data_IF_774182698442
#
_entry.id   IF_774182698442
#
_cell.length_a   1.000
_cell.length_b   1.000
_cell.length_c   1.000
_cell.angle_alpha   90.00
_cell.angle_beta   90.00
_cell.angle_gamma   90.00
#
_symmetry.space_group_name_H-M   'P 1'
#
loop_
_entity.id
_entity.type
_entity.pdbx_description
1 polymer ?
#
# COMPACT_ATOMS: atom_id res chain seq x y z
N UNK A 1 34.70 7.02 -2.62
CA UNK A 1 33.15 6.40 -3.29
C UNK A 1 32.55 5.49 -1.77
N UNK A 2 33.23 4.60 -1.95
CA UNK A 2 32.87 3.46 -1.12
C UNK A 2 31.89 4.03 0.37
N UNK A 3 32.29 5.22 0.96
CA UNK A 3 31.96 5.77 2.27
C UNK A 3 30.28 6.10 2.57
N UNK A 4 30.39 6.74 0.94
CA UNK A 4 28.40 7.46 1.13
C UNK A 4 27.80 6.17 0.79
N UNK A 5 27.96 4.86 0.39
CA UNK A 5 26.98 3.84 0.25
C UNK A 5 26.73 3.37 1.74
N UNK A 6 27.60 3.17 2.69
CA UNK A 6 26.79 3.19 4.14
C UNK A 6 26.32 3.75 5.03
N UNK A 7 26.13 5.29 4.97
CA UNK A 7 25.50 6.06 5.31
C UNK A 7 23.97 6.49 5.03
N UNK A 8 23.79 5.70 3.44
CA UNK A 8 22.56 5.88 2.94
C UNK A 8 21.57 4.46 3.69
N UNK A 9 22.39 3.49 4.06
CA UNK A 9 22.01 2.14 4.38
C UNK A 9 21.56 2.55 6.14
N UNK A 10 22.17 2.97 6.66
CA UNK A 10 21.99 3.62 8.19
C UNK A 10 21.10 4.28 7.97
N UNK A 11 20.58 4.72 7.60
CA UNK A 11 19.53 5.92 7.80
C UNK A 11 18.30 5.44 7.47
N UNK A 12 18.15 4.06 7.16
CA UNK A 12 17.16 3.26 6.71
C UNK A 12 16.98 2.61 8.27
N UNK A 13 17.90 2.13 8.78
CA UNK A 13 17.51 1.26 9.65
C UNK A 13 17.26 1.92 11.16
N UNK A 14 17.38 3.48 11.42
CA UNK A 14 17.41 3.99 12.49
C UNK A 14 16.31 4.56 13.49
N UNK A 15 15.30 4.37 12.55
CA UNK A 15 14.25 4.83 13.23
C UNK A 15 12.36 4.14 13.60
N UNK A 16 12.86 2.82 14.12
CA UNK A 16 11.82 2.00 14.54
C UNK A 16 12.35 1.77 16.03
N UNK A 17 12.69 3.05 17.16
CA UNK A 17 12.31 2.72 18.29
C UNK A 17 11.41 3.77 18.91
N UNK A 18 10.50 3.31 18.66
CA UNK A 18 9.69 4.11 19.89
C UNK A 18 8.12 3.04 20.32
N UNK A 19 8.55 1.89 21.83
CA UNK A 19 7.40 1.45 22.17
C UNK A 19 6.04 1.92 22.53
N UNK A 20 4.80 2.44 21.54
CA UNK A 20 3.51 2.46 21.54
C UNK A 20 3.16 0.80 21.16
N UNK A 21 2.29 1.20 22.51
CA UNK A 21 1.13 -0.46 22.68
C UNK A 21 0.24 -0.40 21.46
N UNK A 22 1.04 -1.49 20.16
CA UNK A 22 0.38 -1.60 19.28
C UNK A 22 -1.22 -2.75 19.30
N UNK A 23 -2.14 -2.57 18.89
CA UNK A 23 -2.86 -3.80 19.57
C UNK A 23 -2.50 -4.95 19.39
N UNK A 24 -2.84 -5.59 20.31
CA UNK A 24 -2.28 -6.99 21.11
C UNK A 24 -2.55 -8.19 19.92
N UNK A 25 -1.34 -8.03 19.37
CA UNK A 25 -1.41 -9.16 18.33
C UNK A 25 -1.14 -10.81 19.22
N UNK A 26 -1.74 -11.70 19.08
CA UNK A 26 -1.16 -12.81 20.11
C UNK A 26 0.12 -13.80 19.31
N UNK A 27 0.58 -13.65 20.16
CA UNK A 27 1.94 -14.63 19.24
C UNK A 27 1.77 -15.67 18.49
N UNK A 28 1.45 -16.60 18.46
CA UNK A 28 0.81 -17.20 17.24
C UNK A 28 0.79 -17.03 16.23
N UNK A 29 0.54 -15.33 15.70
CA UNK A 29 0.39 -14.60 14.41
C UNK A 29 1.79 -14.72 14.20
N UNK A 30 3.15 -14.64 14.89
CA UNK A 30 4.49 -14.16 14.71
C UNK A 30 5.43 -15.80 14.90
N UNK A 31 4.90 -16.61 15.98
CA UNK A 31 6.00 -17.62 15.72
C UNK A 31 5.46 -18.98 14.92
N UNK A 32 4.05 -18.58 14.08
CA UNK A 32 3.97 -19.47 12.83
C UNK A 32 3.41 -18.70 11.61
N UNK A 33 3.38 -19.05 10.66
CA UNK A 33 3.15 -18.32 9.53
C UNK A 33 1.77 -17.90 9.40
N UNK A 34 1.66 -16.81 9.41
CA UNK A 34 0.47 -16.12 9.44
C UNK A 34 0.12 -15.16 8.48
N UNK A 35 -0.51 -15.19 7.23
CA UNK A 35 -0.81 -13.51 5.99
C UNK A 35 -2.22 -14.40 6.10
N UNK A 36 -2.16 -13.16 5.07
CA UNK A 36 -4.02 -13.38 3.92
C UNK A 36 -4.35 -11.82 4.77
N UNK A 37 -5.78 -12.39 4.23
CA UNK A 37 -6.66 -11.23 4.98
C UNK A 37 -7.37 -11.30 6.16
N UNK A 38 -7.86 -9.62 6.62
CA UNK A 38 -7.91 -9.06 7.75
C UNK A 38 -9.17 -8.21 7.92
N UNK A 39 -10.04 -8.03 8.61
CA UNK A 39 -11.24 -7.17 8.77
C UNK A 39 -11.14 -6.12 10.04
N UNK A 40 -11.42 -5.66 9.78
CA UNK A 40 -11.40 -4.30 10.76
C UNK A 40 -12.94 -3.83 11.27
N UNK A 41 -12.96 -3.79 12.48
CA UNK A 41 -14.11 -2.96 12.98
C UNK A 41 -13.32 -1.31 14.01
N UNK A 42 -14.30 -0.86 14.49
CA UNK A 42 -14.07 0.28 15.03
C UNK A 42 -12.73 0.33 16.14
N UNK A 43 -12.01 0.72 16.69
CA UNK A 43 -11.26 0.92 17.42
C UNK A 43 -9.62 0.42 17.16
N UNK A 44 -9.82 -0.47 16.04
CA UNK A 44 -8.98 -1.42 15.58
C UNK A 44 -9.28 -2.92 16.08
N UNK A 45 -10.09 -3.12 16.12
CA UNK A 45 -10.57 -4.61 16.62
C UNK A 45 -10.44 -5.07 14.79
N UNK A 46 -10.16 -6.30 15.32
CA UNK A 46 -9.92 -7.26 14.11
C UNK A 46 -10.28 -8.89 13.86
N UNK A 47 -10.87 -9.06 12.65
CA UNK A 47 -11.18 -10.47 12.71
C UNK A 47 -10.14 -11.14 11.51
N UNK A 48 -9.62 -12.24 11.67
CA UNK A 48 -8.85 -12.60 10.35
C UNK A 48 -9.89 -13.62 9.39
N UNK A 49 -9.86 -13.23 7.99
CA UNK A 49 -10.85 -13.82 7.02
C UNK A 49 -10.70 -15.28 7.21
N UNK A 50 -11.76 -16.09 7.26
CA UNK A 50 -11.34 -17.83 7.35
C UNK A 50 -12.64 -17.93 5.99
N UNK A 51 -12.08 -18.38 4.39
CA UNK A 51 -13.24 -18.89 3.85
C UNK A 51 -14.57 -20.34 4.81
N UNK A 52 -15.43 -19.60 3.93
CA UNK A 52 -16.31 -20.60 4.66
C UNK A 52 -17.19 -19.98 5.59
N UNK A 53 -16.19 -19.05 6.45
CA UNK A 53 -16.44 -18.84 7.82
C UNK A 53 -17.15 -17.08 7.74
N UNK A 54 -18.32 -17.13 8.78
CA UNK A 54 -18.99 -15.58 9.11
C UNK A 54 -17.69 -14.80 9.68
N UNK A 55 -17.80 -13.52 8.83
CA UNK A 55 -16.95 -12.78 9.91
C UNK A 55 -17.71 -11.26 10.79
N UNK A 56 -17.04 -10.98 11.53
CA UNK A 56 -18.12 -9.65 12.40
C UNK A 56 -18.05 -8.69 11.57
N UNK A 57 -16.83 -7.86 10.47
CA UNK A 57 -16.47 -6.51 10.27
C UNK A 57 -16.87 -6.78 8.76
N UNK A 58 -17.21 -8.04 8.31
CA UNK A 58 -17.33 -8.04 6.83
C UNK A 58 -18.68 -7.98 6.49
N UNK A 59 -19.20 -7.51 5.51
CA UNK A 59 -20.68 -7.73 5.04
C UNK A 59 -20.21 -7.58 3.02
N UNK A 60 -20.50 -8.69 2.54
CA UNK A 60 -20.43 -8.71 1.18
C UNK A 60 -21.27 -7.75 0.17
N UNK A 61 -22.39 -6.96 0.98
CA UNK A 61 -22.99 -6.01 0.04
C UNK A 61 -22.15 -4.47 0.03
N UNK A 62 -21.31 -4.93 1.19
CA UNK A 62 -21.16 -2.95 1.73
C UNK A 62 -19.54 -2.94 0.63
N UNK A 63 -19.25 -1.35 0.10
CA UNK A 63 -17.96 -1.02 -0.55
C UNK A 63 -16.63 -1.48 0.25
N UNK A 64 -15.92 -2.00 -0.54
CA UNK A 64 -14.91 -2.31 0.44
C UNK A 64 -13.37 -1.98 0.01
N UNK A 65 -12.47 -1.59 1.08
CA UNK A 65 -11.24 -1.30 0.99
C UNK A 65 -10.10 -1.70 1.34
N UNK A 66 -9.40 -2.29 0.81
CA UNK A 66 -7.56 -3.38 0.91
C UNK A 66 -7.14 -2.41 1.21
N UNK A 67 -5.65 -2.62 2.34
CA UNK A 67 -4.57 -2.11 2.34
C UNK A 67 -3.86 -3.45 1.87
N UNK A 68 -2.22 -3.11 1.88
CA UNK A 68 -1.42 -3.72 1.57
C UNK A 68 -0.03 -3.20 2.44
N UNK A 69 0.35 -3.38 3.66
CA UNK A 69 1.64 -2.72 4.14
C UNK A 69 3.07 -2.87 2.80
N UNK A 70 4.20 -2.70 3.13
CA UNK A 70 4.93 -2.13 2.88
C UNK A 70 6.22 -3.35 3.29
N UNK A 71 7.82 -3.22 3.22
CA UNK A 71 8.26 -4.07 3.99
C UNK A 71 8.06 -3.60 5.53
N UNK A 72 8.58 -4.42 6.59
CA UNK A 72 8.64 -4.70 7.63
C UNK A 72 9.84 -5.03 8.44
N UNK A 73 11.15 -4.52 8.59
CA UNK A 73 11.83 -5.35 9.33
C UNK A 73 11.50 -5.33 10.39
N UNK A 74 12.06 -6.64 11.10
CA UNK A 74 12.28 -6.48 13.00
C UNK A 74 10.50 -6.67 13.00
N UNK A 75 9.49 -6.47 11.97
CA UNK A 75 7.87 -6.40 13.22
C UNK A 75 7.79 -7.94 13.32
N UNK A 76 8.05 -8.80 12.90
CA UNK A 76 8.10 -10.49 13.60
C UNK A 76 8.18 -10.54 15.23
N UNK A 77 10.15 -9.98 15.17
CA UNK A 77 11.17 -9.76 16.83
C UNK A 77 9.72 -9.05 17.42
N UNK A 78 9.73 -8.08 17.07
CA UNK A 78 9.07 -7.14 17.67
C UNK A 78 7.51 -6.71 17.89
N UNK A 79 7.20 -8.22 17.39
CA UNK A 79 5.43 -8.91 17.58
C UNK A 79 5.08 -7.71 16.90
N UNK A 80 5.16 -6.63 15.74
CA UNK A 80 4.14 -5.32 15.61
C UNK A 80 3.72 -5.97 14.19
N UNK A 81 2.62 -5.52 13.80
CA UNK A 81 1.84 -5.25 12.50
C UNK A 81 1.32 -3.80 12.39
N UNK A 82 0.83 -3.54 10.66
CA UNK A 82 0.20 -2.39 10.29
C UNK A 82 -1.00 -2.62 11.27
N UNK A 83 -1.79 -1.02 11.45
CA UNK A 83 -2.96 -1.11 11.99
C UNK A 83 -3.78 0.06 11.55
N UNK A 84 -4.84 0.65 11.45
CA UNK A 84 -5.29 2.01 11.07
C UNK A 84 -5.66 2.93 12.39
N UNK A 85 -4.94 2.79 13.68
CA UNK A 85 -4.45 3.20 14.94
C UNK A 85 -2.97 4.24 14.01
N UNK A 86 -2.92 5.34 13.38
CA UNK A 86 -1.98 5.80 13.36
C UNK A 86 -1.26 5.91 14.23
N UNK A 87 -1.46 7.23 15.32
CA UNK A 87 -0.81 7.15 16.28
C UNK A 87 0.25 6.18 16.84
N UNK A 88 -0.07 4.74 17.12
CA UNK A 88 0.87 4.14 17.27
C UNK A 88 2.07 4.26 16.57
N UNK A 89 2.07 4.15 14.77
CA UNK A 89 2.97 4.40 14.03
C UNK A 89 3.66 5.54 13.95
N UNK A 90 3.60 6.52 14.85
CA UNK A 90 4.33 7.92 14.62
C UNK A 90 3.26 8.96 14.01
N UNK A 91 1.82 8.29 13.61
CA UNK A 91 1.27 9.61 12.87
C UNK A 91 0.38 10.41 13.75
N UNK A 92 -0.74 11.02 13.16
CA UNK A 92 -1.89 11.82 14.35
C UNK A 92 -2.48 11.06 15.41
N UNK A 93 -3.02 11.67 16.12
CA UNK A 93 -3.94 10.79 17.11
C UNK A 93 -4.87 10.57 15.79
N UNK A 94 -5.24 9.45 15.37
CA UNK A 94 -6.44 9.03 14.61
C UNK A 94 -6.53 7.71 14.51
N UNK A 95 -7.66 6.85 14.46
CA UNK A 95 -8.04 5.93 13.62
C UNK A 95 -8.49 6.03 12.50
N UNK A 96 -7.25 5.77 11.06
CA UNK A 96 -7.91 6.09 9.88
C UNK A 96 -8.87 5.59 9.84
N UNK A 97 -9.29 4.57 9.80
CA UNK A 97 -10.49 3.36 9.30
C UNK A 97 -11.69 3.85 9.37
N UNK A 98 -12.13 4.91 10.70
CA UNK A 98 -12.99 5.29 11.70
C UNK A 98 -14.17 6.06 10.56
N UNK A 99 -13.45 6.90 9.33
CA UNK A 99 -14.05 7.45 8.50
C UNK A 99 -14.89 6.72 7.07
N UNK A 100 -14.05 5.69 6.97
CA UNK A 100 -14.21 4.80 6.39
C UNK A 100 -15.53 3.75 6.87
N UNK A 101 -15.46 3.69 7.68
CA UNK A 101 -16.29 2.48 8.96
C UNK A 101 -17.51 3.11 8.37
N UNK A 102 -17.55 4.60 9.24
CA UNK A 102 -19.01 5.11 9.23
C UNK A 102 -19.77 5.44 8.21
N UNK A 103 -18.83 5.75 6.85
CA UNK A 103 -19.62 5.57 5.31
C UNK A 103 -19.93 3.73 4.59
N UNK A 104 -19.88 3.59 5.82
CA UNK A 104 -20.15 1.73 5.52
C UNK A 104 -19.54 1.42 5.06
N UNK A 105 -17.94 1.92 4.60
CA UNK A 105 -17.32 0.18 4.19
C UNK A 105 -16.70 -0.91 5.00
N UNK A 106 -16.52 -1.92 4.15
CA UNK A 106 -15.63 -2.89 5.15
C UNK A 106 -14.10 -2.49 4.89
N UNK A 107 -13.59 -2.63 6.12
CA UNK A 107 -11.83 -2.07 6.08
C UNK A 107 -11.13 -3.41 6.12
N UNK A 108 -10.08 -3.45 5.43
CA UNK A 108 -9.32 -5.02 5.36
C UNK A 108 -8.33 -4.63 5.35
N UNK A 109 -6.97 -5.65 5.98
CA UNK A 109 -5.57 -5.39 5.38
C UNK A 109 -5.44 -6.48 4.90
N UNK A 110 -4.45 -7.13 3.56
CA UNK A 110 -3.50 -7.78 3.25
C UNK A 110 -2.58 -8.37 3.90
N UNK A 111 -2.07 -9.25 5.19
CA UNK A 111 -0.75 -9.17 5.98
C UNK A 111 0.47 -10.45 4.94
N UNK A 112 1.02 -9.76 4.94
CA UNK A 112 2.10 -10.62 4.35
C UNK A 112 3.95 -10.27 5.51
N UNK A 113 3.56 -9.56 6.35
CA UNK A 113 4.26 -8.86 7.06
C UNK A 113 5.47 -9.98 7.38
N UNK A 114 5.89 -11.18 7.87
CA UNK A 114 6.43 -12.52 8.14
C UNK A 114 6.92 -12.28 7.05
N UNK A 115 6.73 -12.27 5.81
CA UNK A 115 7.06 -12.98 4.30
C UNK A 115 8.27 -10.79 4.04
N UNK A 116 7.60 -10.13 4.98
CA UNK A 116 8.35 -8.65 4.53
C UNK A 116 9.20 -8.59 5.34
N UNK A 117 9.42 -9.13 6.33
CA UNK A 117 10.46 -9.29 6.98
C UNK A 117 11.80 -9.60 7.09
N UNK A 118 12.28 -9.03 6.16
CA UNK A 118 13.81 -8.91 5.52
C UNK A 118 14.95 -8.05 5.89
N UNK A 119 16.03 -8.46 5.97
CA UNK A 119 17.37 -7.78 6.39
C UNK A 119 17.12 -6.53 5.04
N UNK A 120 17.04 -7.07 3.90
CA UNK A 120 17.18 -6.01 2.94
C UNK A 120 15.94 -5.85 1.78
N UNK A 121 15.15 -4.79 2.12
CA UNK A 121 14.12 -4.72 1.13
C UNK A 121 13.95 -5.13 -0.08
N UNK A 122 15.33 -5.33 -1.07
CA UNK A 122 15.28 -6.10 -2.34
C UNK A 122 14.64 -7.59 -2.14
N UNK A 123 14.98 -8.14 -0.92
CA UNK A 123 14.79 -9.72 -0.36
C UNK A 123 13.48 -9.95 -0.14
N UNK A 124 12.61 -8.50 0.15
CA UNK A 124 11.34 -9.09 0.30
C UNK A 124 10.59 -8.32 -0.69
N UNK A 125 10.64 -7.93 -1.47
CA UNK A 125 10.56 -7.35 -3.09
C UNK A 125 10.32 -8.36 -3.86
N UNK A 126 11.69 -9.64 -4.00
CA UNK A 126 11.62 -10.80 -4.73
C UNK A 126 10.39 -11.52 -4.38
N UNK A 127 10.10 -11.47 -3.29
CA UNK A 127 8.94 -12.75 -3.01
C UNK A 127 7.41 -12.00 -3.56
N UNK A 128 7.59 -10.72 -3.67
CA UNK A 128 6.25 -10.32 -4.19
C UNK A 128 6.21 -10.95 -5.99
N UNK A 129 7.24 -11.09 -6.44
CA UNK A 129 7.05 -11.30 -8.13
C UNK A 129 7.52 -12.96 -8.23
N UNK A 130 8.35 -13.42 -7.45
CA UNK A 130 8.97 -15.09 -7.95
C UNK A 130 8.71 -15.82 -6.45
N UNK A 131 8.28 -16.80 -6.39
CA UNK A 131 8.73 -17.97 -5.15
C UNK A 131 9.96 -18.53 -5.19
N UNK A 132 10.82 -18.47 -6.26
CA UNK A 132 12.06 -19.04 -6.18
C UNK A 132 13.05 -17.93 -6.59
N UNK A 133 12.55 -16.79 -5.88
CA UNK A 133 13.73 -16.02 -6.22
C UNK A 133 14.83 -15.85 -4.91
N UNK A 134 15.48 -14.71 -4.76
CA UNK A 134 17.19 -15.07 -4.06
C UNK A 134 17.22 -15.39 -2.78
N UNK A 135 15.76 -15.62 -1.86
CA UNK A 135 15.82 -15.97 -0.59
C UNK A 135 13.95 -16.64 -0.66
N UNK A 136 13.63 -16.92 -1.68
CA UNK A 136 12.69 -17.92 -1.80
C UNK A 136 11.59 -17.44 -0.73
N UNK A 137 10.50 -18.24 -0.51
CA UNK A 137 9.75 -18.01 0.39
C UNK A 137 9.79 -17.96 1.65
N UNK A 138 10.90 -17.64 2.20
CA UNK A 138 11.35 -17.90 3.48
C UNK A 138 10.56 -17.01 4.14
N UNK A 139 10.01 -17.23 5.82
CA UNK A 139 9.40 -16.01 6.04
C UNK A 139 10.02 -15.86 7.52
N UNK A 140 10.18 -14.86 8.66
CA UNK A 140 10.50 -14.62 9.61
C UNK A 140 9.80 -15.04 11.14
N UNK A 141 9.84 -15.47 11.93
CA UNK A 141 9.95 -16.29 13.06
C UNK A 141 9.97 -14.58 14.29
N UNK A 142 9.07 -14.99 15.44
CA UNK A 142 9.44 -14.29 16.06
C UNK A 142 10.50 -13.69 17.77
N UNK A 143 11.41 -15.22 17.22
CA UNK A 143 12.75 -15.59 17.32
C UNK A 143 13.85 -15.00 17.13
N UNK A 144 13.45 -14.49 15.60
CA UNK A 144 14.11 -14.37 14.92
C UNK A 144 14.88 -14.61 13.22
N UNK A 145 14.70 -15.93 13.90
CA UNK A 145 15.12 -17.36 13.25
C UNK A 145 14.36 -17.06 11.87
N UNK A 146 14.57 -17.52 10.49
CA UNK A 146 14.20 -18.08 9.00
C UNK A 146 13.41 -19.43 9.31
N UNK A 147 12.37 -19.54 8.62
CA UNK A 147 11.63 -20.91 8.28
C UNK A 147 11.55 -20.76 6.88
N UNK A 148 10.89 -21.71 5.84
CA UNK A 148 10.50 -21.91 4.06
C UNK A 148 9.49 -22.06 4.69
N UNK A 149 8.12 -21.56 3.74
CA UNK A 149 6.92 -21.85 3.40
C UNK A 149 7.36 -23.03 2.19
N UNK A 150 6.57 -24.27 2.57
CA UNK A 150 5.97 -25.24 1.95
C UNK A 150 5.34 -24.66 0.50
N UNK A 151 5.55 -23.83 -0.37
CA UNK A 151 5.13 -23.32 -1.44
C UNK A 151 5.50 -22.86 -2.13
N UNK A 152 5.31 -22.90 -4.16
CA UNK A 152 6.22 -22.27 -4.69
C UNK A 152 5.46 -21.25 -5.68
N UNK A 153 4.48 -20.54 -4.76
CA UNK A 153 3.60 -19.56 -4.86
C UNK A 153 4.01 -18.50 -4.35
N UNK A 154 4.57 -17.00 -5.16
CA UNK A 154 4.54 -16.17 -4.54
C UNK A 154 3.99 -15.43 -3.60
N UNK A 155 4.01 -14.02 -3.17
CA UNK A 155 2.79 -13.46 -2.47
C UNK A 155 1.99 -12.50 -2.53
N UNK A 156 2.14 -12.93 -4.43
CA UNK A 156 0.96 -12.14 -4.65
C UNK A 156 0.15 -12.82 -5.07
N UNK A 157 0.42 -14.27 -5.37
CA UNK A 157 -0.12 -15.26 -5.43
C UNK A 157 -1.33 -15.85 -4.22
N UNK A 158 -0.01 -15.74 -3.50
CA UNK A 158 -0.99 -15.91 -2.18
C UNK A 158 -2.12 -15.11 -0.84
N UNK A 159 -1.35 -13.54 -1.44
CA UNK A 159 -2.46 -12.80 -1.08
C UNK A 159 -3.41 -12.77 -1.95
N UNK A 160 -3.56 -12.82 -3.36
CA UNK A 160 -4.80 -12.95 -4.21
C UNK A 160 -5.60 -13.94 -4.01
N UNK A 161 -5.18 -15.72 -3.62
CA UNK A 161 -6.00 -16.57 -3.12
C UNK A 161 -6.44 -16.38 -1.95
N UNK A 162 -6.10 -15.77 -1.02
CA UNK A 162 -7.05 -15.30 0.27
C UNK A 162 -7.55 -14.13 0.12
N UNK A 163 -7.62 -13.31 -0.86
CA UNK A 163 -8.66 -12.39 -1.35
C UNK A 163 -9.71 -12.99 -2.04
N UNK A 164 -9.52 -13.83 -2.89
CA UNK A 164 -10.95 -14.38 -3.66
C UNK A 164 -11.42 -15.68 -3.02
N UNK A 165 -11.10 -16.36 -1.99
CA UNK A 165 -11.32 -17.31 -1.39
C UNK A 165 -12.28 -16.33 -0.46
N UNK A 166 -12.01 -15.75 0.20
CA UNK A 166 -12.36 -14.91 1.11
C UNK A 166 -13.50 -13.93 0.93
N UNK A 167 -13.77 -13.39 -0.64
CA UNK A 167 -14.52 -12.65 -1.08
C UNK A 167 -15.13 -13.03 -1.90
N UNK A 168 -15.66 -14.19 -1.97
CA UNK A 168 -15.89 -15.49 -3.53
C UNK A 168 -17.28 -14.50 -3.24
N UNK A 169 -18.14 -14.40 -2.05
CA UNK A 169 -19.70 -14.03 -2.49
C UNK A 169 -19.73 -12.48 -2.42
N UNK A 170 -18.62 -11.36 -2.45
CA UNK A 170 -18.93 -10.45 -2.66
C UNK A 170 -19.38 -9.97 -3.98
N UNK A 171 -20.36 -8.93 -3.47
CA UNK A 171 -21.58 -8.22 -4.44
C UNK A 171 -21.88 -6.34 -3.83
N UNK A 172 -20.19 -6.09 -3.26
CA UNK A 172 -20.69 -4.84 -2.92
C UNK A 172 -20.22 -3.68 -4.53
N UNK A 173 -20.40 -2.61 -4.54
CA UNK A 173 -20.53 -1.67 -5.68
C UNK A 173 -18.73 -1.42 -6.03
N UNK A 174 -18.46 -1.38 -4.85
CA UNK A 174 -16.79 -0.86 -5.30
C UNK A 174 -15.77 -1.60 -4.34
N UNK A 175 -14.88 -2.22 -4.88
CA UNK A 175 -13.51 -2.91 -4.70
C UNK A 175 -12.27 -2.03 -4.82
N UNK A 176 -11.58 -1.14 -3.78
CA UNK A 176 -10.74 -0.40 -3.64
C UNK A 176 -9.87 -1.51 -3.49
N UNK A 177 -8.33 -1.23 -3.62
CA UNK A 177 -7.10 -1.74 -3.27
C UNK A 177 -5.65 -0.55 -2.82
N UNK A 178 -5.58 -0.72 -2.25
CA UNK A 178 -4.31 0.45 -1.98
C UNK A 178 -3.06 -0.01 -1.67
N UNK A 179 -1.76 0.54 -1.61
CA UNK A 179 -0.53 -0.29 -0.81
C UNK A 179 0.20 0.83 -0.92
N UNK A 180 1.05 0.38 0.68
CA UNK A 180 2.37 1.30 0.94
C UNK A 180 3.76 0.98 0.26
N UNK A 181 4.42 1.65 0.33
CA UNK A 181 5.70 1.24 -0.18
C UNK A 181 6.09 0.27 -1.38
N UNK A 182 6.56 -1.30 -0.69
CA UNK A 182 6.66 -2.29 -1.59
C UNK A 182 5.25 -2.96 -1.47
N UNK A 183 4.34 -2.75 -0.74
CA UNK A 183 2.57 -3.01 -0.81
C UNK A 183 1.78 -2.17 -2.22
N UNK A 184 2.84 -1.27 -2.37
CA UNK A 184 2.35 -0.71 -4.29
C UNK A 184 2.11 -1.72 -5.03
N UNK A 185 3.46 -2.59 -5.20
CA UNK A 185 3.64 -3.68 -6.54
C UNK A 185 2.60 -4.98 -5.99
N UNK A 186 2.17 -5.19 -4.26
CA UNK A 186 0.82 -5.84 -4.35
C UNK A 186 -0.37 -5.37 -4.84
N UNK A 187 -0.25 -4.06 -4.56
CA UNK A 187 -1.62 -3.82 -4.83
C UNK A 187 -1.72 -4.00 -6.23
N UNK A 188 -1.10 -3.51 -7.12
CA UNK A 188 -1.09 -3.73 -9.24
C UNK A 188 -0.94 -5.23 -9.60
N UNK A 189 -0.33 -5.85 -8.62
CA UNK A 189 -0.01 -7.33 -8.93
C UNK A 189 -1.26 -8.16 -8.96
N UNK A 190 -1.88 -7.98 -7.52
CA UNK A 190 -2.96 -8.84 -7.30
C UNK A 190 -4.00 -7.90 -7.87
N UNK A 191 -4.08 -6.69 -8.61
CA UNK A 191 -5.38 -5.70 -9.29
C UNK A 191 -5.51 -6.86 -10.83
N UNK A 192 -3.94 -6.84 -11.19
CA UNK A 192 -3.85 -7.83 -12.38
C UNK A 192 -3.81 -9.25 -12.50
N UNK A 193 -3.92 -9.83 -11.05
CA UNK A 193 -4.50 -11.04 -11.00
C UNK A 193 -5.70 -11.22 -11.15
N UNK A 194 -6.29 -10.26 -10.13
CA UNK A 194 -8.24 -10.49 -10.11
C UNK A 194 -8.77 -10.01 -11.72
N UNK A 195 -7.85 -9.20 -12.48
CA UNK A 195 -8.29 -8.64 -13.33
C UNK A 195 -8.02 -10.06 -14.58
N UNK A 196 -7.35 -10.34 -14.65
CA UNK A 196 -7.13 -11.83 -15.54
C UNK A 196 -8.11 -12.95 -15.26
N UNK A 197 -8.56 -13.20 -13.94
CA UNK A 197 -9.30 -13.95 -13.16
C UNK A 197 -10.75 -13.54 -13.58
N UNK A 198 -11.21 -12.58 -13.51
CA UNK A 198 -12.37 -11.80 -13.98
C UNK A 198 -12.52 -12.26 -15.59
N UNK A 199 -11.78 -11.91 -16.42
CA UNK A 199 -11.06 -12.02 -17.89
C UNK A 199 -11.43 -13.90 -18.45
N UNK A 200 -10.87 -14.79 -17.60
CA UNK A 200 -11.01 -16.11 -17.79
C UNK A 200 -12.33 -16.51 -16.97
N UNK A 201 -13.22 -15.75 -16.57
CA UNK A 201 -14.72 -15.59 -15.98
C UNK A 201 -14.44 -16.96 -15.04
N UNK A 202 -13.36 -17.13 -14.19
CA UNK A 202 -12.43 -17.72 -12.85
C UNK A 202 -13.62 -17.38 -11.65
N UNK A 203 -13.73 -15.93 -11.51
CA UNK A 203 -13.91 -14.88 -10.22
C UNK A 203 -14.80 -14.02 -11.44
N UNK A 204 -16.43 -13.75 -9.94
CA UNK A 204 -16.98 -12.33 -10.20
C UNK A 204 -16.37 -11.05 -10.74
N UNK A 205 -17.18 -10.63 -11.49
CA UNK A 205 -16.38 -8.93 -12.00
C UNK A 205 -16.86 -8.07 -10.99
N UNK A 206 -17.62 -8.77 -9.90
CA UNK A 206 -17.55 -7.42 -8.56
C UNK A 206 -16.22 -7.45 -8.03
N UNK A 207 -15.67 -8.64 -8.24
CA UNK A 207 -13.90 -9.00 -7.48
C UNK A 207 -12.87 -8.28 -7.98
N UNK A 208 -13.36 -7.05 -9.45
CA UNK A 208 -12.48 -6.12 -10.37
C UNK A 208 -12.44 -4.77 -9.95
N UNK A 209 -11.22 -4.85 -9.25
CA UNK A 209 -11.08 -3.49 -8.38
C UNK A 209 -11.73 -2.44 -9.38
N UNK A 210 -11.97 -1.28 -8.67
CA UNK A 210 -12.78 -0.05 -9.55
C UNK A 210 -11.50 1.30 -9.48
N UNK A 211 -11.09 0.88 -8.02
CA UNK A 211 -9.81 2.16 -7.48
C UNK A 211 -8.38 1.10 -7.40
N UNK A 212 -7.36 1.62 -7.56
CA UNK A 212 -6.27 1.37 -7.02
C UNK A 212 -4.94 2.70 -6.64
N UNK A 213 -4.95 2.45 -5.00
CA UNK A 213 -3.97 3.89 -4.93
C UNK A 213 -2.85 3.27 -4.09
N UNK A 214 -1.66 4.01 -4.82
CA UNK A 214 -0.68 3.63 -4.78
C UNK A 214 0.52 4.75 -3.68
N UNK A 215 0.69 4.50 -2.43
CA UNK A 215 0.87 5.38 -1.36
C UNK A 215 2.28 5.49 -1.12
N UNK A 216 3.25 6.30 -1.49
CA UNK A 216 4.46 6.39 -1.61
C UNK A 216 5.45 5.05 -2.30
N UNK A 217 5.08 4.84 -3.08
CA UNK A 217 5.70 3.54 -4.45
C UNK A 217 7.15 3.62 -4.38
N UNK A 218 7.47 2.19 -3.99
CA UNK A 218 8.67 1.80 -3.80
C UNK A 218 9.03 1.03 -5.05
N UNK A 219 9.99 1.38 -5.80
CA UNK A 219 11.01 0.06 -7.06
C UNK A 219 12.29 -0.13 -6.84
N UNK A 220 13.04 -1.08 -6.02
CA UNK A 220 14.31 -1.19 -6.07
C UNK A 220 15.04 -1.06 -7.52
N UNK A 221 16.07 -0.74 -7.50
CA UNK A 221 16.81 -0.25 -9.34
C UNK A 221 17.28 -1.43 -9.28
N UNK A 222 17.43 -1.24 -10.83
CA UNK A 222 18.00 -2.50 -11.24
C UNK A 222 17.09 -3.46 -12.15
N UNK A 223 17.76 -4.09 -12.77
CA UNK A 223 17.24 -5.41 -13.37
C UNK A 223 17.20 -6.80 -12.72
N UNK A 224 15.93 -7.09 -12.55
CA UNK A 224 15.72 -8.41 -11.61
C UNK A 224 15.97 -9.80 -12.26
N UNK A 225 17.31 -10.72 -12.08
CA UNK A 225 17.94 -12.47 -12.98
C UNK A 225 15.86 -12.92 -12.55
N UNK A 226 15.60 -12.75 -11.16
CA UNK A 226 14.25 -13.38 -11.43
C UNK A 226 12.88 -13.14 -12.56
N UNK A 227 13.12 -12.12 -12.86
CA UNK A 227 12.15 -11.05 -14.00
C UNK A 227 12.80 -10.91 -15.17
N UNK A 228 14.25 -12.42 -15.58
CA UNK A 228 14.46 -12.30 -16.68
C UNK A 228 15.41 -10.91 -17.47
N UNK A 229 15.95 -10.06 -15.99
CA UNK A 229 16.48 -8.54 -15.93
C UNK A 229 15.87 -7.82 -16.35
N UNK A 230 14.42 -7.85 -16.33
CA UNK A 230 13.26 -6.64 -16.38
C UNK A 230 13.25 -6.00 -14.84
N UNK A 231 13.08 -5.03 -14.79
CA UNK A 231 12.89 -3.76 -13.76
C UNK A 231 11.87 -3.66 -13.19
N UNK A 232 11.45 -3.97 -11.80
CA UNK A 232 9.92 -4.50 -11.06
C UNK A 232 9.06 -2.91 -11.28
N UNK A 233 9.56 -1.72 -11.54
CA UNK A 233 9.25 -0.47 -12.22
C UNK A 233 8.54 -0.77 -13.31
N UNK A 234 9.50 -0.94 -13.97
CA UNK A 234 8.50 -1.47 -15.42
C UNK A 234 7.57 -2.16 -15.87
N UNK A 235 7.97 -3.60 -15.16
CA UNK A 235 6.63 -4.47 -15.06
C UNK A 235 5.23 -3.79 -14.50
N UNK A 236 5.15 -2.83 -13.36
CA UNK A 236 4.26 -1.94 -12.70
C UNK A 236 4.09 -1.33 -13.84
N UNK A 237 5.07 -0.63 -15.15
CA UNK A 237 4.07 0.31 -15.95
C UNK A 237 3.14 -0.73 -16.58
N UNK A 238 3.72 -1.97 -16.88
CA UNK A 238 2.66 -2.97 -18.27
C UNK A 238 1.18 -3.14 -17.56
N UNK A 239 1.59 -3.55 -15.44
CA UNK A 239 0.60 -4.08 -15.07
C UNK A 239 -0.37 -2.76 -15.24
N UNK A 240 -0.15 -1.25 -14.83
CA UNK A 240 -1.05 -0.19 -14.79
C UNK A 240 -1.59 -0.09 -15.98
N UNK A 241 -1.02 -0.27 -17.32
CA UNK A 241 -1.85 0.01 -18.91
C UNK A 241 -3.08 -1.33 -18.72
N UNK A 242 -2.56 -2.67 -18.26
CA UNK A 242 -3.32 -3.72 -18.39
C UNK A 242 -4.66 -3.09 -17.40
N UNK A 243 -4.34 -2.51 -16.30
CA UNK A 243 -5.62 -2.35 -15.40
C UNK A 243 -6.69 -0.93 -16.13
N UNK A 244 -5.64 -0.04 -16.63
CA UNK A 244 -5.97 0.96 -17.31
C UNK A 244 -7.39 0.83 -18.54
N UNK A 245 -6.73 0.05 -19.34
CA UNK A 245 -7.37 -0.67 -20.09
C UNK A 245 -8.97 -1.23 -19.80
N UNK A 246 -9.02 -1.38 -18.75
CA UNK A 246 -9.91 -1.97 -18.44
C UNK A 246 -11.38 -0.96 -17.45
N UNK A 247 -10.73 0.44 -18.07
CA UNK A 247 -11.28 1.55 -16.85
C UNK A 247 -11.14 1.48 -15.36
N UNK A 248 -9.75 0.77 -14.81
CA UNK A 248 -9.88 0.80 -13.57
C UNK A 248 -8.86 2.46 -13.44
N UNK A 249 -9.43 3.23 -12.05
CA UNK A 249 -8.85 4.51 -11.75
C UNK A 249 -7.33 4.23 -10.62
N UNK A 250 -6.44 4.50 -11.49
CA UNK A 250 -5.30 4.61 -10.63
C UNK A 250 -4.25 5.70 -9.98
N UNK A 251 -3.95 5.94 -8.94
CA UNK A 251 -3.83 7.17 -8.21
C UNK A 251 -2.39 6.69 -7.69
N UNK A 252 -2.17 7.88 -7.21
CA UNK A 252 -0.48 7.74 -7.01
C UNK A 252 -0.25 9.03 -5.69
N UNK A 253 0.50 8.70 -4.91
CA UNK A 253 0.37 9.69 -3.56
C UNK A 253 2.02 9.66 -3.11
N UNK A 254 3.23 10.79 -3.84
CA UNK A 254 4.43 10.47 -3.15
C UNK A 254 4.55 12.03 -1.84
N UNK A 255 5.11 11.44 -0.79
CA UNK A 255 5.28 12.00 0.60
C UNK A 255 6.43 11.98 0.41
N UNK A 256 7.90 10.76 0.00
CA UNK A 256 8.88 11.20 0.80
C UNK A 256 9.91 11.08 -0.49
N UNK A 257 11.26 11.87 -0.83
CA UNK A 257 12.45 11.18 -1.45
C UNK A 257 12.74 10.05 -1.58
N UNK A 258 12.65 9.31 -0.39
CA UNK A 258 13.23 7.86 -0.18
C UNK A 258 13.01 7.40 -1.68
N UNK A 259 11.32 7.17 -2.02
CA UNK A 259 10.96 6.14 -3.19
C UNK A 259 12.15 6.79 -4.58
N UNK A 260 12.44 8.09 -4.60
CA UNK A 260 13.31 8.80 -5.95
C UNK A 260 14.76 9.07 -5.66
N UNK A 261 14.93 8.79 -4.94
CA UNK A 261 16.64 8.40 -4.66
C UNK A 261 17.19 8.03 -5.35
N UNK A 262 18.02 8.08 -6.20
CA UNK A 262 19.25 7.12 -7.22
C UNK A 262 19.58 6.07 -6.65
N UNK A 263 19.99 6.04 -4.95
CA UNK A 263 20.74 5.02 -4.68
C UNK A 263 19.81 4.04 -3.97
N UNK A 264 18.63 4.52 -3.65
CA UNK A 264 17.93 3.25 -3.14
C UNK A 264 16.56 2.79 -3.84
N UNK A 265 15.94 3.80 -4.76
CA UNK A 265 14.80 3.35 -5.33
C UNK A 265 14.66 4.44 -6.75
N UNK A 266 13.99 3.95 -7.37
CA UNK A 266 13.39 5.18 -9.07
C UNK A 266 11.88 5.56 -9.00
N UNK A 267 11.55 7.07 -9.45
CA UNK A 267 10.95 7.62 -8.94
C UNK A 267 10.06 7.14 -10.26
N UNK A 268 9.84 5.90 -10.83
CA UNK A 268 8.95 5.44 -12.03
C UNK A 268 8.46 6.79 -12.70
N UNK A 269 9.05 7.49 -13.62
CA UNK A 269 8.10 8.66 -13.89
C UNK A 269 7.16 7.92 -14.99
N UNK A 270 7.46 6.85 -15.58
CA UNK A 270 6.67 6.41 -16.49
C UNK A 270 5.09 5.99 -16.02
N UNK A 271 5.11 5.15 -14.79
CA UNK A 271 4.26 5.44 -14.26
C UNK A 271 3.84 6.59 -13.89
N UNK A 272 4.01 7.68 -13.07
CA UNK A 272 3.63 9.06 -12.93
C UNK A 272 2.86 9.71 -13.59
N UNK A 273 3.06 9.51 -15.36
CA UNK A 273 2.59 9.87 -16.32
C UNK A 273 1.44 9.07 -16.60
N UNK A 274 1.05 8.15 -15.92
CA UNK A 274 -0.17 6.83 -16.22
C UNK A 274 -1.24 7.46 -15.33
N UNK A 275 -0.53 7.98 -14.26
CA UNK A 275 -1.57 7.64 -13.17
C UNK A 275 -1.87 9.30 -12.43
N UNK A 276 -3.38 9.50 -11.93
CA UNK A 276 -3.28 10.83 -11.09
C UNK A 276 -2.30 10.53 -9.15
N UNK A 277 -1.50 11.89 -10.04
CA UNK A 277 -0.29 11.51 -9.23
C UNK A 277 -0.74 13.26 -8.39
N UNK A 278 -0.29 12.72 -6.84
CA UNK A 278 -0.16 13.81 -5.88
C UNK A 278 1.18 13.66 -5.13
N UNK A 279 1.95 14.90 -5.41
CA UNK A 279 3.33 15.32 -4.48
C UNK A 279 2.69 16.21 -3.42
N UNK A 280 2.83 14.75 -1.97
CA UNK A 280 2.76 15.60 -0.84
C UNK A 280 4.03 16.52 -0.25
N UNK A 281 3.85 17.45 0.37
CA UNK A 281 4.89 17.63 0.98
C UNK A 281 4.75 17.97 2.48
N UNK A 282 4.68 17.60 3.23
CA UNK A 282 4.79 17.11 4.71
C UNK A 282 5.84 18.18 5.51
N UNK A 283 6.06 19.55 5.44
CA UNK A 283 6.81 20.12 6.10
C UNK A 283 6.86 20.42 7.26
N UNK A 284 5.20 19.99 7.71
CA UNK A 284 5.78 19.58 9.58
C UNK A 284 6.59 18.55 9.74
N UNK A 285 7.21 17.50 9.07
CA UNK A 285 7.93 16.84 9.58
C UNK A 285 9.62 17.43 8.81
N UNK A 286 10.46 16.99 10.04
CA UNK A 286 12.07 17.96 9.59
C UNK A 286 12.68 17.04 8.32
N UNK A 287 13.45 17.74 7.50
CA UNK A 287 14.10 17.26 6.27
C UNK A 287 14.74 15.76 6.34
N UNK A 288 14.96 15.67 6.96
CA UNK A 288 16.07 14.39 7.32
C UNK A 288 14.90 12.69 8.21
N UNK A 289 13.42 13.37 8.19
CA UNK A 289 13.05 12.31 9.23
C UNK A 289 12.19 11.32 7.95
N UNK A 290 13.03 11.17 6.68
CA UNK A 290 12.70 9.72 5.68
C UNK A 290 11.79 9.14 5.90
N UNK A 291 11.62 8.51 7.32
CA UNK A 291 10.84 7.56 7.33
C UNK A 291 9.56 7.45 7.76
N UNK A 292 9.39 8.51 8.73
CA UNK A 292 8.01 9.19 8.70
C UNK A 292 7.94 10.04 7.67
N UNK A 293 8.25 10.35 6.60
CA UNK A 293 7.87 11.17 5.13
C UNK A 293 7.63 9.91 4.51
N UNK A 294 7.74 9.06 4.79
CA UNK A 294 7.27 8.09 3.89
C UNK A 294 6.24 7.21 4.19
N UNK A 295 5.78 7.39 5.88
CA UNK A 295 4.48 6.82 6.47
C UNK A 295 3.39 7.69 6.35
N UNK A 296 3.82 9.10 5.62
CA UNK A 296 3.06 10.21 5.73
C UNK A 296 1.81 9.80 4.44
N UNK A 297 2.10 9.24 3.24
CA UNK A 297 1.28 9.28 2.37
C UNK A 297 0.47 8.27 2.60
N UNK A 298 0.69 7.15 3.53
CA UNK A 298 -0.82 5.82 4.04
C UNK A 298 -1.74 6.73 5.10
N UNK A 299 -0.81 7.15 5.79
CA UNK A 299 -2.14 7.95 6.94
C UNK A 299 -3.05 8.86 6.40
N UNK A 300 -2.09 9.77 5.81
CA UNK A 300 -2.47 10.69 4.76
C UNK A 300 -4.00 10.75 4.01
N UNK A 301 -3.72 9.49 3.26
CA UNK A 301 -4.41 8.78 2.35
C UNK A 301 -6.09 8.44 3.09
N UNK A 302 -5.87 7.72 3.90
CA UNK A 302 -6.96 6.94 4.32
C UNK A 302 -8.05 8.23 5.73
N UNK A 303 -6.77 8.84 5.76
CA UNK A 303 -7.39 9.71 6.63
C UNK A 303 -8.35 11.21 6.03
N UNK A 304 -7.51 11.26 4.56
CA UNK A 304 -8.76 11.82 3.86
C UNK A 304 -10.01 11.79 3.15
N UNK A 305 -10.21 10.37 3.41
CA UNK A 305 -11.07 10.16 3.20
C UNK A 305 -12.57 10.79 3.82
N UNK A 306 -12.17 11.23 4.98
CA UNK A 306 -13.41 11.96 6.22
C UNK A 306 -13.48 13.21 5.71
N UNK A 307 -12.61 13.76 4.91
CA UNK A 307 -12.95 15.39 4.21
C UNK A 307 -13.74 15.52 2.77
N UNK A 308 -14.27 16.66 2.48
CA UNK A 308 -14.03 17.18 1.41
C UNK A 308 -13.09 17.16 0.24
N UNK A 309 -13.37 16.54 -1.07
CA UNK A 309 -12.06 16.84 -2.06
C UNK A 309 -11.55 17.79 -1.66
N UNK A 310 -10.11 17.94 -1.94
CA UNK A 310 -9.57 19.23 -1.50
C UNK A 310 -9.24 20.12 -3.14
N UNK A 311 -9.49 21.48 -2.89
CA UNK A 311 -9.51 22.41 -3.98
C UNK A 311 -8.00 22.12 -4.58
N UNK A 312 -8.12 22.88 -5.85
CA UNK A 312 -7.31 23.10 -6.44
C UNK A 312 -6.87 24.56 -6.83
N UNK A 313 -6.39 25.21 -6.62
CA UNK A 313 -5.37 26.55 -6.69
C UNK A 313 -5.72 27.15 -8.17
N UNK A 314 -6.32 27.95 -8.12
CA UNK A 314 -7.02 28.94 -9.67
C UNK A 314 -7.86 27.58 -10.60
N UNK A 315 -8.36 26.90 -9.99
CA UNK A 315 -9.57 26.01 -10.33
C UNK A 315 -10.51 25.43 -9.93
N UNK A 316 -11.65 25.49 -10.18
CA UNK A 316 -13.17 25.19 -9.43
C UNK A 316 -13.10 23.72 -9.37
N UNK A 317 -12.10 22.73 -9.95
CA UNK A 317 -12.16 21.49 -9.63
C UNK A 317 -11.53 20.95 -8.61
N UNK A 318 -12.18 19.62 -7.79
CA UNK A 318 -11.50 18.79 -6.81
C UNK A 318 -10.37 18.26 -7.50
N UNK A 319 -9.32 18.19 -6.22
CA UNK A 319 -8.19 17.42 -6.41
C UNK A 319 -8.53 16.16 -6.20
N UNK A 320 -7.20 15.30 -6.31
CA UNK A 320 -7.13 13.97 -5.59
C UNK A 320 -6.88 13.37 -4.44
N UNK A 321 -8.13 12.86 -3.36
CA UNK A 321 -8.11 12.32 -2.12
C UNK A 321 -8.33 11.07 -2.38
N UNK A 322 -8.67 10.43 -1.43
CA UNK A 322 -9.43 8.95 -1.00
C UNK A 322 -10.87 9.68 -0.88
N UNK A 323 -10.95 10.80 -0.76
CA UNK A 323 -13.17 11.10 -0.77
C UNK A 323 -13.19 11.53 -2.14
N UNK A 324 -12.34 11.59 -3.14
CA UNK A 324 -12.51 12.18 -4.51
C UNK A 324 -12.94 11.33 -5.45
N UNK A 325 -14.32 11.34 -6.25
CA UNK A 325 -14.82 10.10 -6.99
C UNK A 325 -14.18 9.89 -7.97
N UNK A 326 -14.50 8.60 -8.27
CA UNK A 326 -13.64 7.71 -9.54
C UNK A 326 -13.39 8.92 -10.65
N UNK A 327 -14.60 9.48 -11.55
CA UNK A 327 -14.25 9.68 -11.91
C UNK A 327 -13.97 11.14 -12.09
N UNK A 328 -13.50 12.02 -11.66
CA UNK A 328 -12.48 12.88 -11.19
C UNK A 328 -11.05 12.17 -11.35
N UNK A 329 -11.12 11.44 -10.46
CA UNK A 329 -9.65 10.57 -10.52
C UNK A 329 -9.13 10.03 -11.73
N UNK A 330 -9.61 9.69 -13.02
CA UNK A 330 -10.01 9.03 -14.07
C UNK A 330 -9.60 10.41 -15.09
N UNK A 331 -10.21 11.86 -14.98
CA UNK A 331 -9.58 12.73 -15.50
C UNK A 331 -8.18 13.47 -14.92
N UNK A 332 -8.14 13.20 -14.01
CA UNK A 332 -6.32 13.67 -13.58
C UNK A 332 -5.68 12.72 -13.89
N UNK A 333 -5.69 11.51 -14.29
CA UNK A 333 -5.13 10.21 -15.03
C UNK A 333 -4.70 10.77 -16.11
N UNK A 334 -5.52 11.36 -17.38
CA UNK A 334 -5.11 11.81 -18.57
C UNK A 334 -4.68 13.27 -18.99
N UNK A 335 -4.83 14.15 -17.47
CA UNK A 335 -3.92 15.24 -17.33
C UNK A 335 -2.44 15.28 -17.57
N UNK A 336 -2.12 16.46 -18.44
CA UNK A 336 -0.59 16.45 -18.53
C UNK A 336 0.02 17.30 -17.39
N UNK A 337 -1.02 17.64 -16.13
CA UNK A 337 -0.47 17.73 -14.91
C UNK A 337 -0.52 16.70 -13.68
N UNK A 338 0.30 16.92 -13.11
CA UNK A 338 0.39 16.65 -11.42
C UNK A 338 0.18 17.20 -10.55
N UNK A 339 -0.39 17.08 -9.36
CA UNK A 339 -0.87 17.51 -8.58
C UNK A 339 0.48 17.91 -7.46
N UNK A 340 0.06 18.96 -6.80
CA UNK A 340 1.37 19.07 -5.62
C UNK A 340 0.48 20.18 -4.63
N UNK A 341 0.66 19.91 -3.39
CA UNK A 341 0.70 20.17 -2.29
C UNK A 341 0.81 21.73 -2.17
N UNK A 342 0.08 22.67 -2.28
CA UNK A 342 -0.01 24.56 -2.34
C UNK A 342 0.15 25.18 -0.69
N UNK A 343 -1.48 24.57 -0.26
CA UNK A 343 -1.86 24.60 1.64
C UNK A 343 -2.30 23.39 2.24
N UNK A 344 -2.19 23.13 3.50
CA UNK A 344 -1.93 22.21 4.54
C UNK A 344 -0.68 21.28 4.10
N UNK A 345 0.61 21.75 3.86
CA UNK A 345 1.29 21.34 4.06
C UNK A 345 2.30 21.44 5.20
N UNK A 346 2.03 22.26 6.21
CA UNK A 346 2.46 22.39 7.36
C UNK A 346 1.62 21.65 8.52
N UNK A 347 0.62 21.39 7.94
CA UNK A 347 -0.34 20.89 8.99
C UNK A 347 -0.23 19.52 8.94
N UNK A 348 -0.67 18.20 9.79
CA UNK A 348 -1.07 17.11 9.91
C UNK A 348 -2.42 16.71 9.41
N UNK A 349 -3.16 16.81 9.75
CA UNK A 349 -4.90 17.22 8.91
C UNK A 349 -4.84 17.69 7.89
N UNK A 350 -5.72 16.26 6.65
CA UNK A 350 -6.22 16.68 5.58
C UNK A 350 -7.07 17.88 5.02
N UNK A 351 -7.86 18.19 6.05
CA UNK A 351 -8.82 18.92 6.35
C UNK A 351 -8.93 20.32 5.52
N UNK A 352 -7.24 21.30 5.27
CA UNK A 352 -7.14 22.50 4.64
C UNK A 352 -6.23 22.14 3.69
N UNK A 353 -5.92 20.97 2.87
CA UNK A 353 -5.41 20.32 1.68
C UNK A 353 -5.86 21.49 0.39
N UNK A 354 -5.25 22.41 -0.24
CA UNK A 354 -5.07 22.52 -1.12
C UNK A 354 -3.58 21.85 -2.07
N UNK A 355 -4.19 22.02 -3.25
CA UNK A 355 -3.11 21.38 -4.19
C UNK A 355 -3.15 22.38 -5.59
N UNK A 356 -2.05 22.61 -6.59
CA UNK A 356 -1.75 22.56 -7.76
C UNK A 356 -1.52 22.58 -9.13
N UNK A 357 -1.92 22.37 -9.89
CA UNK A 357 -1.27 21.71 -10.74
C UNK A 357 0.17 22.30 -11.23
N UNK A 358 1.12 21.17 -11.42
CA UNK A 358 2.32 21.41 -12.02
C UNK A 358 2.52 20.10 -13.47
N UNK A 359 2.56 20.64 -13.95
CA UNK A 359 3.53 19.76 -15.77
C UNK A 359 4.36 18.18 -14.99
N UNK A 360 3.32 17.58 -16.03
CA UNK A 360 4.27 15.75 -15.39
C UNK A 360 5.93 15.61 -15.48
#
# INVERSE_FOLDING_TARGET
MKKITLLCVLLLSTTFSNSVLAAYWPDRVFNNLDYGLYWFGTGDNYQKATPGHSNAYYNKYKKTVIFIHGWQQNSSVNKTREAFDVARQGGPNQNVAEGWLNAGYNVGILYWNQFADEKEVKDAEAKIWSGNGPRQMRWRRADGSYANASTTNNVTQLLANSLKANMSDFQGAELRITGHSLGNQLALTISDTLRADVQANRITNKLLPKRVALLDPFYSNGGKSYLGNDWTGERARGIADRLISKGIAIEAYRSSPVTSTAFVGDANNGLINKVAFVELKPWFLPAWDLGKKHSVAKWHYFWSFSFVPPSIRDSNSDGASASTNINRIKQLMTSSNKLVHHHGAWTRSPADDQFKYVAK
#
